data_IF_513874980630
#
_entry.id   IF_513874980630
#
_cell.length_a   1.000
_cell.length_b   1.000
_cell.length_c   1.000
_cell.angle_alpha   90.00
_cell.angle_beta   90.00
_cell.angle_gamma   90.00
#
_symmetry.space_group_name_H-M   'P 1'
#
loop_
_entity.id
_entity.type
_entity.pdbx_description
1 polymer ?
#
# COMPACT_ATOMS: atom_id res chain seq x y z
N UNK A 1 19.45 -11.78 22.77
CA UNK A 1 18.99 -12.36 21.09
C UNK A 1 17.94 -11.19 20.51
N UNK A 2 18.01 -10.81 19.36
CA UNK A 2 17.32 -10.16 19.08
C UNK A 2 15.78 -11.05 18.02
N UNK A 3 14.52 -10.33 18.43
CA UNK A 3 13.52 -10.91 17.33
C UNK A 3 13.89 -11.48 16.29
N UNK A 4 13.31 -12.80 15.45
CA UNK A 4 13.10 -12.86 13.77
C UNK A 4 12.74 -11.82 13.44
N UNK A 5 11.47 -10.98 13.57
CA UNK A 5 11.08 -9.63 13.34
C UNK A 5 12.17 -8.53 12.91
N UNK A 6 12.74 -8.11 14.04
CA UNK A 6 14.29 -7.06 13.79
C UNK A 6 15.29 -7.40 13.63
N UNK A 7 15.71 -8.90 13.43
CA UNK A 7 16.81 -8.78 12.37
C UNK A 7 16.04 -9.00 11.02
N UNK A 8 15.04 -8.92 10.41
CA UNK A 8 14.16 -8.49 9.01
C UNK A 8 14.51 -7.40 9.20
N UNK A 9 13.62 -6.14 10.12
CA UNK A 9 14.01 -4.80 10.07
C UNK A 9 15.57 -4.85 9.87
N UNK A 10 16.62 -4.69 10.41
CA UNK A 10 17.47 -4.26 10.76
C UNK A 10 18.46 -4.48 9.38
N UNK A 11 18.48 -5.61 8.68
CA UNK A 11 18.20 -5.81 7.40
C UNK A 11 17.96 -4.81 6.29
N UNK A 12 16.47 -4.79 6.53
CA UNK A 12 15.73 -3.63 5.64
C UNK A 12 16.36 -2.15 5.65
N UNK A 13 16.32 -2.15 6.81
CA UNK A 13 17.06 -0.47 7.21
C UNK A 13 17.80 0.32 6.37
N UNK A 14 19.14 -0.36 5.19
CA UNK A 14 19.27 0.69 4.41
C UNK A 14 18.78 0.76 3.17
N UNK A 15 17.54 -0.25 2.69
CA UNK A 15 16.93 0.14 1.83
C UNK A 15 15.74 1.44 2.28
N UNK A 16 15.18 0.83 3.70
CA UNK A 16 14.19 1.83 4.06
C UNK A 16 14.80 3.48 4.00
N UNK A 17 15.98 3.63 4.25
CA UNK A 17 16.35 4.83 4.68
C UNK A 17 16.45 5.25 3.17
N UNK A 18 17.03 5.05 1.95
CA UNK A 18 17.38 4.62 0.56
C UNK A 18 15.43 5.22 -0.20
N UNK A 19 14.65 4.53 -0.08
CA UNK A 19 13.11 4.89 -0.30
C UNK A 19 12.79 6.34 0.49
N UNK A 20 13.11 6.38 1.78
CA UNK A 20 12.29 8.15 2.57
C UNK A 20 12.67 8.89 1.34
N UNK A 21 14.42 8.69 1.33
CA UNK A 21 14.42 10.25 0.60
C UNK A 21 14.04 10.31 -1.15
N UNK A 22 13.62 9.09 -2.00
CA UNK A 22 13.45 9.36 -2.95
C UNK A 22 12.35 10.67 -3.28
N UNK A 23 12.29 11.20 -4.45
CA UNK A 23 11.92 12.29 -4.95
C UNK A 23 10.36 12.45 -4.63
N UNK A 24 9.78 11.46 -4.73
CA UNK A 24 8.41 11.16 -4.88
C UNK A 24 7.62 11.36 -3.58
N UNK A 25 8.52 10.79 -2.48
CA UNK A 25 8.12 10.88 -1.10
C UNK A 25 8.48 12.08 -0.49
N UNK A 26 9.74 12.41 -0.69
CA UNK A 26 10.01 14.05 -0.39
C UNK A 26 8.97 15.14 -0.94
N UNK A 27 8.66 14.95 -2.47
CA UNK A 27 7.60 15.78 -3.12
C UNK A 27 6.49 15.82 -2.29
N UNK A 28 5.99 14.17 -1.70
CA UNK A 28 4.54 14.43 -0.71
C UNK A 28 4.74 14.83 0.70
N UNK A 29 5.99 14.98 0.87
CA UNK A 29 6.16 15.67 2.06
C UNK A 29 6.44 17.09 2.00
N UNK A 30 7.14 17.81 1.10
CA UNK A 30 6.94 19.29 0.98
C UNK A 30 5.66 19.85 0.31
N UNK A 31 4.73 19.47 -0.34
CA UNK A 31 3.79 19.81 -0.92
C UNK A 31 3.77 19.70 -2.42
N UNK A 32 5.22 19.42 -2.59
CA UNK A 32 5.20 20.21 -3.81
C UNK A 32 5.71 18.88 -5.23
N UNK A 33 4.69 17.68 -4.99
CA UNK A 33 4.84 16.32 -5.59
C UNK A 33 4.14 17.09 -6.77
N UNK A 34 4.79 17.18 -8.20
CA UNK A 34 3.74 16.79 -9.42
C UNK A 34 2.37 16.36 -9.47
N UNK A 35 1.52 17.36 -9.83
CA UNK A 35 0.05 16.40 -9.97
C UNK A 35 0.45 14.48 -10.79
N UNK A 36 0.86 15.07 -11.81
CA UNK A 36 0.33 13.89 -12.88
C UNK A 36 1.78 12.97 -12.06
N UNK A 37 2.42 13.09 -11.31
CA UNK A 37 3.30 11.74 -10.47
C UNK A 37 2.22 11.52 -9.35
N UNK A 38 1.83 12.05 -8.90
CA UNK A 38 0.61 11.87 -7.88
C UNK A 38 -0.50 10.75 -9.16
N UNK A 39 -0.95 11.30 -9.82
CA UNK A 39 -2.40 10.42 -10.81
C UNK A 39 -1.12 8.96 -11.12
N UNK A 40 -0.35 9.51 -11.51
CA UNK A 40 0.51 7.69 -11.88
C UNK A 40 0.45 6.38 -10.89
N UNK A 41 0.81 7.46 -9.52
CA UNK A 41 0.98 6.79 -8.19
C UNK A 41 -0.48 5.53 -8.23
N UNK A 42 -1.27 6.85 -8.40
CA UNK A 42 -2.92 6.09 -8.14
C UNK A 42 -3.07 5.13 -9.15
N UNK A 43 -2.44 5.08 -9.77
CA UNK A 43 -2.88 4.12 -11.62
C UNK A 43 -2.56 2.71 -10.93
N UNK A 44 -1.10 3.09 -10.11
CA UNK A 44 -0.39 1.92 -10.46
C UNK A 44 -0.46 1.22 -9.23
N UNK A 45 -0.64 1.95 -8.29
CA UNK A 45 -1.37 1.33 -6.53
C UNK A 45 -2.26 0.63 -6.65
N UNK A 46 -3.58 1.10 -7.25
CA UNK A 46 -4.67 0.92 -7.00
C UNK A 46 -5.43 -0.90 -7.93
N UNK A 47 -4.10 -1.39 -8.92
CA UNK A 47 -4.31 -2.56 -8.96
C UNK A 47 -3.58 -3.25 -7.99
N UNK A 48 -2.11 -2.55 -7.29
CA UNK A 48 -1.42 -3.24 -6.57
C UNK A 48 -2.34 -3.46 -5.26
N UNK A 49 -3.26 -2.75 -4.75
CA UNK A 49 -4.16 -3.24 -3.87
C UNK A 49 -5.07 -3.96 -3.96
N UNK A 50 -5.74 -4.49 -4.77
CA UNK A 50 -6.39 -5.58 -5.56
C UNK A 50 -5.62 -6.60 -5.63
N UNK A 51 -4.51 -7.25 -6.12
CA UNK A 51 -3.53 -8.30 -5.37
C UNK A 51 -3.02 -8.51 -4.11
N UNK A 52 -3.32 -7.26 -3.23
CA UNK A 52 -2.32 -7.12 -1.58
C UNK A 52 -4.00 -7.39 -0.89
N UNK A 53 -5.37 -7.48 -1.41
CA UNK A 53 -6.17 -8.16 -0.75
C UNK A 53 -5.92 -9.61 -0.69
N UNK A 54 -5.73 -10.40 -2.47
CA UNK A 54 -5.73 -11.33 -2.77
C UNK A 54 -4.37 -11.92 -1.97
N UNK A 55 -3.74 -11.52 -1.60
CA UNK A 55 -2.16 -12.23 -0.69
C UNK A 55 -3.27 -12.06 0.72
N UNK A 56 -3.47 -11.69 1.20
CA UNK A 56 -4.03 -11.04 2.57
C UNK A 56 -5.31 -12.45 2.81
N UNK A 57 -5.80 -12.38 1.48
CA UNK A 57 -7.04 -13.67 1.52
C UNK A 57 -6.48 -14.86 1.41
N UNK A 58 -4.89 -15.18 0.93
CA UNK A 58 -4.12 -16.41 1.20
C UNK A 58 -3.82 -16.82 2.49
N UNK A 59 -3.42 -15.71 3.07
CA UNK A 59 -2.99 -15.47 4.81
C UNK A 59 -4.28 -16.07 5.06
N UNK A 60 -5.78 -15.71 5.06
CA UNK A 60 -6.92 -15.94 5.84
C UNK A 60 -6.34 -18.01 5.43
N UNK A 61 -6.54 -18.08 4.53
CA UNK A 61 -6.84 -19.67 3.70
C UNK A 61 -5.75 -20.39 4.31
N UNK A 62 -4.64 -20.05 4.72
CA UNK A 62 -3.09 -20.49 5.35
C UNK A 62 -3.64 -20.14 6.40
N UNK A 63 -4.11 -19.41 7.26
CA UNK A 63 -3.89 -19.83 9.16
C UNK A 63 -4.60 -20.88 9.39
N UNK A 64 -3.42 -21.18 10.83
CA UNK A 64 -4.24 -22.42 11.54
C UNK A 64 -4.29 -21.59 13.37
N UNK A 65 -4.08 -20.78 13.40
CA UNK A 65 -4.95 -20.20 14.63
C UNK A 65 -5.73 -19.04 13.78
N UNK A 66 -6.79 -19.06 14.44
CA UNK A 66 -8.41 -17.93 14.95
C UNK A 66 -8.03 -16.42 14.42
N UNK A 67 -6.76 -16.33 15.53
CA UNK A 67 -6.39 -14.75 15.54
C UNK A 67 -5.89 -14.68 14.36
N UNK A 68 -5.28 -15.12 13.39
CA UNK A 68 -4.24 -15.22 12.47
C UNK A 68 -5.45 -14.26 11.27
N UNK A 69 -6.57 -15.79 11.51
CA UNK A 69 -7.68 -15.02 10.35
C UNK A 69 -7.73 -13.67 10.62
N UNK A 70 -8.39 -13.67 11.85
CA UNK A 70 -8.75 -11.89 12.58
C UNK A 70 -8.26 -11.31 11.60
N UNK A 71 -6.79 -11.21 12.08
CA UNK A 71 -5.72 -10.23 11.75
C UNK A 71 -6.02 -10.00 10.10
N UNK A 72 -5.91 -10.78 9.50
CA UNK A 72 -5.78 -10.93 7.71
C UNK A 72 -7.25 -10.27 7.41
N UNK A 73 -8.22 -10.71 7.67
CA UNK A 73 -9.57 -10.21 7.66
C UNK A 73 -9.75 -8.24 7.94
N UNK A 74 -9.02 -8.14 9.17
CA UNK A 74 -8.61 -6.56 9.27
C UNK A 74 -8.14 -6.09 8.44
N UNK A 75 -7.23 -6.35 7.97
CA UNK A 75 -5.81 -6.27 6.80
C UNK A 75 -6.83 -5.89 5.58
N UNK A 76 -7.46 -6.99 4.96
CA UNK A 76 -8.59 -7.09 4.37
C UNK A 76 -9.11 -5.72 4.17
N UNK A 77 -10.53 -5.59 5.37
CA UNK A 77 -11.08 -4.46 5.43
C UNK A 77 -10.11 -3.20 5.10
N UNK A 78 -9.04 -3.25 6.03
CA UNK A 78 -8.23 -1.94 5.77
C UNK A 78 -8.19 -1.41 4.19
N UNK A 79 -7.64 -2.45 3.75
CA UNK A 79 -7.08 -2.27 1.81
C UNK A 79 -8.07 -1.89 1.36
N UNK A 80 -9.39 -2.39 1.62
CA UNK A 80 -10.20 -2.23 0.86
C UNK A 80 -11.05 -0.54 1.27
N UNK A 81 -10.96 0.30 2.70
CA UNK A 81 -11.01 1.55 2.84
C UNK A 81 -10.03 2.37 1.92
N UNK A 82 -8.75 1.94 2.24
CA UNK A 82 -8.16 2.94 1.16
C UNK A 82 -8.06 2.83 -0.26
N UNK A 83 -8.62 1.73 -0.78
CA UNK A 83 -9.23 1.49 -2.44
C UNK A 83 -10.17 2.78 -2.67
N UNK A 84 -11.29 2.75 -1.51
CA UNK A 84 -12.03 3.84 -1.45
C UNK A 84 -11.57 5.43 -1.84
N UNK A 85 -10.77 5.84 -0.43
CA UNK A 85 -9.89 6.99 -0.46
C UNK A 85 -8.89 7.04 -2.17
N UNK A 86 -8.36 6.21 -2.52
CA UNK A 86 -7.97 6.19 -4.02
C UNK A 86 -9.09 6.25 -4.80
N UNK A 87 -10.42 6.06 -5.05
CA UNK A 87 -11.22 6.39 -6.13
C UNK A 87 -11.63 8.07 -5.68
N UNK A 88 -11.63 8.48 -4.19
CA UNK A 88 -11.83 9.69 -4.16
C UNK A 88 -10.78 10.62 -4.60
N UNK A 89 -9.70 10.34 -4.48
CA UNK A 89 -8.33 11.43 -4.98
C UNK A 89 -8.09 11.07 -6.46
N UNK A 90 -8.55 10.08 -7.29
CA UNK A 90 -8.58 9.62 -8.34
C UNK A 90 -9.93 10.83 -8.78
N UNK A 91 -10.77 11.00 -8.80
CA UNK A 91 -12.01 11.44 -8.94
C UNK A 91 -12.02 13.13 -8.70
N UNK A 92 -10.98 13.85 -7.79
CA UNK A 92 -10.10 15.27 -7.50
C UNK A 92 -9.79 15.34 -8.41
N UNK A 93 -8.28 14.32 -8.65
CA UNK A 93 -7.40 15.00 -9.48
C UNK A 93 -7.84 14.71 -11.25
N UNK A 94 -9.15 14.15 -11.30
CA UNK A 94 -9.00 13.84 -12.67
C UNK A 94 -9.19 12.80 -13.66
N UNK A 95 -8.69 11.58 -12.65
CA UNK A 95 -8.15 10.07 -13.61
C UNK A 95 -10.05 9.65 -12.50
N UNK A 96 -10.27 8.73 -13.98
CA UNK A 96 -11.34 8.16 -13.67
C UNK A 96 -11.26 6.72 -13.32
N UNK A 97 -12.25 6.07 -12.62
CA UNK A 97 -12.31 4.84 -12.32
C UNK A 97 -11.55 3.83 -13.74
N UNK A 98 -11.76 4.18 -14.40
CA UNK A 98 -11.68 3.27 -16.08
C UNK A 98 -9.98 2.91 -16.20
N UNK A 99 -9.77 4.19 -15.44
CA UNK A 99 -7.97 4.49 -16.10
C UNK A 99 -7.37 3.78 -14.30
N UNK A 100 -8.38 3.65 -13.62
CA UNK A 100 -7.63 2.89 -12.37
C UNK A 100 -7.40 1.34 -12.25
N UNK A 101 -8.31 0.77 -13.36
CA UNK A 101 -8.83 -0.56 -13.36
C UNK A 101 -7.91 -1.10 -14.57
N UNK A 102 -7.35 0.14 -15.78
CA UNK A 102 -6.65 -0.47 -16.64
C UNK A 102 -5.25 -1.03 -16.49
#
# INVERSE_FOLDING_TARGET
MSSFTQDLIDKAEPYMQAQIKKPFLLGLVHGDLPLEAFQYWLKVDYPYLHNFVKVCALGVLKATDPRDITIMMTHIDGIQREMVDHEKHAARTGVSREELLA
#
